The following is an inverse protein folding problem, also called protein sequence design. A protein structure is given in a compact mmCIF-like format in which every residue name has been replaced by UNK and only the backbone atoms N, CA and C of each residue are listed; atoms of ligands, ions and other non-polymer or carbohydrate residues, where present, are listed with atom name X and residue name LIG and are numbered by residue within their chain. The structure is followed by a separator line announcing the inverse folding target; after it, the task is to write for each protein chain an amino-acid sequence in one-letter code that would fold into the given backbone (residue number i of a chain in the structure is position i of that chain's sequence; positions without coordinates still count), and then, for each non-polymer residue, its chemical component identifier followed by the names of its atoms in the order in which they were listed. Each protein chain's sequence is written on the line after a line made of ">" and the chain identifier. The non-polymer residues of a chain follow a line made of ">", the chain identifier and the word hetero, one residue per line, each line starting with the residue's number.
data_IF_031415067486
#
_entry.id   IF_031415067486
#
_cell.length_a   1.000
_cell.length_b   1.000
_cell.length_c   1.000
_cell.angle_alpha   90.00
_cell.angle_beta   90.00
_cell.angle_gamma   90.00
#
_symmetry.space_group_name_H-M   'P 1'
#
loop_
_entity.id
_entity.type
_entity.pdbx_description
1 polymer ?
#
# COMPACT_ATOMS: atom_id res chain seq x y z
N UNK A 1 -24.46 -22.27 27.17
CA UNK A 1 -24.78 -21.94 25.73
C UNK A 1 -23.35 -22.12 24.81
N UNK A 2 -23.05 -22.87 23.63
CA UNK A 2 -21.84 -22.39 22.81
C UNK A 2 -21.88 -21.43 22.40
N UNK A 3 -20.78 -20.89 22.60
CA UNK A 3 -20.65 -19.66 21.66
C UNK A 3 -21.05 -19.95 20.23
N UNK A 4 -20.47 -19.31 19.17
CA UNK A 4 -21.22 -19.79 17.97
C UNK A 4 -19.69 -19.49 16.94
N UNK A 5 -19.10 -20.46 16.34
CA UNK A 5 -18.04 -20.63 15.55
C UNK A 5 -17.37 -19.39 15.51
N UNK A 6 -18.11 -18.48 14.61
CA UNK A 6 -17.91 -17.28 14.20
C UNK A 6 -17.47 -16.19 15.17
N UNK A 7 -17.80 -16.34 16.42
CA UNK A 7 -17.37 -15.27 17.36
C UNK A 7 -16.21 -15.47 17.79
N UNK A 8 -15.35 -16.84 17.87
CA UNK A 8 -14.02 -17.24 17.90
C UNK A 8 -12.79 -16.82 16.84
N UNK A 9 -13.66 -16.69 15.37
CA UNK A 9 -12.87 -15.87 14.94
C UNK A 9 -12.60 -14.81 14.55
N UNK A 10 -13.69 -13.99 14.59
CA UNK A 10 -13.55 -12.45 14.82
C UNK A 10 -12.52 -12.09 15.82
N UNK A 11 -12.99 -12.88 17.88
CA UNK A 11 -12.07 -12.90 18.26
C UNK A 11 -10.40 -12.69 18.55
N UNK A 12 -10.01 -14.01 17.57
CA UNK A 12 -8.85 -13.97 17.09
C UNK A 12 -8.53 -13.00 15.82
N UNK A 13 -8.92 -12.33 14.99
CA UNK A 13 -8.95 -11.36 14.03
C UNK A 13 -8.76 -10.41 14.49
N UNK A 14 -9.63 -9.44 15.48
CA UNK A 14 -9.73 -8.68 16.45
C UNK A 14 -7.93 -8.70 17.06
N UNK A 15 -7.36 -9.60 17.70
CA UNK A 15 -6.05 -9.53 18.71
C UNK A 15 -4.87 -9.23 17.40
N UNK A 16 -5.55 -9.80 16.50
CA UNK A 16 -3.92 -9.94 15.19
C UNK A 16 -3.91 -8.56 14.93
N UNK A 17 -5.10 -8.08 14.28
CA UNK A 17 -4.97 -6.78 13.91
C UNK A 17 -4.54 -5.64 14.91
N UNK A 18 -5.15 -6.09 16.16
CA UNK A 18 -3.97 -4.84 16.92
C UNK A 18 -2.82 -4.83 17.21
N UNK A 19 -2.33 -6.44 17.10
CA UNK A 19 -0.89 -6.72 17.56
C UNK A 19 -0.41 -6.19 16.39
N UNK A 20 -0.73 -6.53 14.98
CA UNK A 20 -0.17 -5.46 13.84
C UNK A 20 -0.04 -4.62 13.99
N UNK A 21 -1.18 -3.89 14.39
CA UNK A 21 -0.91 -2.38 14.82
C UNK A 21 0.22 -1.66 15.56
N UNK A 22 0.66 -2.28 16.47
CA UNK A 22 1.72 -2.23 17.34
C UNK A 22 2.62 -2.67 16.91
N UNK A 23 2.99 -3.64 16.27
CA UNK A 23 4.19 -4.38 15.91
C UNK A 23 5.03 -3.61 14.71
N UNK A 24 3.97 -2.99 13.68
CA UNK A 24 4.38 -2.00 12.73
C UNK A 24 4.59 -1.02 12.68
N UNK A 25 4.45 -0.60 14.31
CA UNK A 25 4.64 0.95 14.52
C UNK A 25 3.68 1.69 13.75
N UNK A 26 1.86 1.44 13.47
CA UNK A 26 0.65 1.60 13.01
C UNK A 26 0.33 2.94 14.52
N UNK A 27 0.65 2.34 15.60
CA UNK A 27 0.34 3.13 16.61
C UNK A 27 1.61 2.81 17.83
N UNK A 28 1.49 3.27 19.01
CA UNK A 28 2.21 3.06 19.93
C UNK A 28 3.83 4.33 19.50
N UNK A 29 4.93 3.71 19.67
CA UNK A 29 6.16 5.01 19.61
C UNK A 29 7.07 4.16 18.60
N UNK A 30 7.12 3.02 18.41
CA UNK A 30 8.00 2.39 17.64
C UNK A 30 8.00 3.11 16.02
N UNK A 31 9.54 2.86 15.47
CA UNK A 31 9.04 3.60 13.89
C UNK A 31 8.62 2.66 13.08
N UNK A 32 7.65 3.61 11.95
CA UNK A 32 6.73 2.67 11.00
C UNK A 32 7.73 1.87 10.00
N UNK A 33 7.16 0.55 10.09
CA UNK A 33 7.28 -0.69 9.12
C UNK A 33 6.17 -0.56 8.03
N UNK A 34 6.14 -0.21 6.83
CA UNK A 34 5.40 -0.57 5.89
C UNK A 34 6.18 -1.33 4.50
N UNK A 35 5.17 -2.41 4.60
CA UNK A 35 5.35 -3.65 3.53
C UNK A 35 3.67 -3.39 2.51
N UNK A 36 3.93 -2.70 1.26
CA UNK A 36 2.68 -2.44 0.72
C UNK A 36 1.60 -3.84 0.85
N UNK A 37 2.51 -5.10 0.40
CA UNK A 37 1.34 -5.64 0.00
C UNK A 37 0.39 -6.57 1.61
N UNK A 38 1.28 -6.50 2.42
CA UNK A 38 0.66 -7.06 3.64
C UNK A 38 -0.13 -5.74 4.37
N UNK A 39 0.54 -4.36 4.15
CA UNK A 39 -0.23 -2.81 4.55
C UNK A 39 -1.79 -3.02 3.45
N UNK A 40 -1.69 -3.60 2.30
CA UNK A 40 -2.90 -3.55 1.99
C UNK A 40 -4.02 -4.44 2.16
N UNK A 41 -3.95 -5.56 2.95
CA UNK A 41 -4.64 -6.65 3.42
C UNK A 41 -4.95 -6.36 4.81
N UNK A 42 -4.19 -5.46 5.57
CA UNK A 42 -4.44 -4.90 6.86
C UNK A 42 -5.46 -3.74 6.90
N UNK A 43 -5.63 -2.93 5.85
CA UNK A 43 -6.58 -2.07 5.53
C UNK A 43 -7.93 -3.10 5.37
N UNK A 44 -7.68 -3.58 4.46
CA UNK A 44 -9.29 -4.69 4.39
C UNK A 44 -9.69 -5.13 4.99
N UNK A 45 -8.82 -5.72 5.88
CA UNK A 45 -9.46 -6.06 7.61
C UNK A 45 -9.86 -5.24 8.66
N UNK A 46 -8.84 -4.21 8.64
CA UNK A 46 -9.69 -3.12 9.63
C UNK A 46 -10.96 -2.50 8.93
N UNK A 47 -11.08 -2.23 7.78
CA UNK A 47 -12.67 -2.23 7.21
C UNK A 47 -13.79 -3.02 7.85
N UNK A 48 -13.46 -4.29 7.12
CA UNK A 48 -14.42 -5.59 7.61
C UNK A 48 -14.38 -5.70 9.17
N UNK A 49 -13.25 -5.80 9.55
CA UNK A 49 -14.03 -5.70 11.38
C UNK A 49 -14.44 -4.87 11.66
N UNK A 50 -13.96 -3.19 11.37
CA UNK A 50 -15.50 -2.50 11.50
C UNK A 50 -16.46 -1.96 11.00
N UNK A 51 -17.14 -2.57 10.19
CA UNK A 51 -18.48 -2.96 9.10
C UNK A 51 -19.11 -4.40 10.30
N UNK A 52 -18.08 -5.45 10.69
CA UNK A 52 -18.75 -5.78 11.64
C UNK A 52 -19.36 -5.86 13.13
N UNK A 53 -18.34 -5.36 13.83
CA UNK A 53 -18.36 -4.42 14.99
C UNK A 53 -19.16 -3.07 15.22
N UNK A 54 -19.11 -2.20 13.94
CA UNK A 54 -19.37 -1.08 14.25
C UNK A 54 -18.59 0.07 15.18
N UNK A 55 -16.99 -1.02 15.48
CA UNK A 55 -16.31 -0.02 16.31
C UNK A 55 -15.29 0.81 15.61
N UNK A 56 -15.28 2.36 15.57
CA UNK A 56 -14.55 3.21 14.75
C UNK A 56 -13.61 3.06 14.94
N UNK A 57 -12.77 2.09 15.97
CA UNK A 57 -11.22 2.32 15.93
C UNK A 57 -10.57 1.87 14.80
N UNK A 58 -11.37 0.57 14.68
CA UNK A 58 -10.86 -0.25 13.67
C UNK A 58 -10.75 0.86 12.31
N UNK A 59 -11.95 1.62 11.84
CA UNK A 59 -12.07 2.59 10.33
C UNK A 59 -10.75 3.85 10.51
N UNK A 60 -11.02 4.35 12.11
CA UNK A 60 -9.29 4.90 11.77
C UNK A 60 -7.83 4.33 11.98
N UNK A 61 -8.04 3.05 12.51
CA UNK A 61 -6.63 2.52 11.76
C UNK A 61 -6.43 2.20 10.58
N UNK A 62 -7.48 1.61 10.06
CA UNK A 62 -7.55 1.65 8.17
C UNK A 62 -7.02 3.33 7.65
N UNK A 63 -7.73 4.05 8.56
CA UNK A 63 -6.96 5.42 7.56
C UNK A 63 -5.57 6.06 7.81
N UNK A 64 -5.55 5.85 9.15
CA UNK A 64 -4.02 5.94 9.56
C UNK A 64 -2.89 5.33 8.99
N UNK A 65 -3.39 3.81 8.49
CA UNK A 65 -2.13 3.11 7.68
C UNK A 65 -2.13 3.85 6.57
N UNK A 66 -3.27 4.01 5.45
CA UNK A 66 -3.57 4.59 4.60
C UNK A 66 -2.51 5.68 4.44
N UNK A 67 -2.49 6.64 5.39
CA UNK A 67 -2.06 7.95 5.63
C UNK A 67 -0.12 7.15 5.71
N UNK A 68 0.12 6.65 6.53
CA UNK A 68 1.01 5.78 7.00
C UNK A 68 1.93 5.56 5.92
N UNK A 69 1.21 4.75 4.81
CA UNK A 69 1.51 4.10 3.97
C UNK A 69 2.36 4.99 2.75
N UNK A 70 1.47 6.20 2.72
CA UNK A 70 1.41 7.08 1.24
C UNK A 70 2.98 7.97 2.11
N UNK A 71 2.76 8.56 3.56
CA UNK A 71 4.17 9.23 3.83
C UNK A 71 5.14 8.20 3.45
N UNK A 72 5.27 7.09 3.80
CA UNK A 72 6.48 6.26 3.81
C UNK A 72 6.65 5.52 2.58
N UNK A 73 6.01 5.04 1.98
CA UNK A 73 6.27 4.18 1.02
C UNK A 73 5.79 4.89 -0.59
N UNK A 74 5.43 6.26 -0.50
CA UNK A 74 4.76 7.48 -1.61
C UNK A 74 6.22 8.38 -1.53
N UNK A 75 7.47 8.09 -0.56
CA UNK A 75 8.75 9.00 -0.61
C UNK A 75 10.03 8.19 -0.72
N UNK A 76 11.01 8.76 -1.15
CA UNK A 76 12.28 8.14 -0.98
C UNK A 76 12.77 7.56 0.01
N UNK A 77 13.66 6.47 -0.52
CA UNK A 77 14.32 5.58 1.12
C UNK A 77 14.29 6.25 1.99
N UNK A 78 15.41 7.77 1.67
CA UNK A 78 15.43 8.60 3.31
C UNK A 78 14.41 9.38 3.58
N UNK A 79 13.24 9.23 3.22
CA UNK A 79 11.89 9.74 3.12
C UNK A 79 12.31 11.61 2.95
N UNK A 80 13.07 11.84 2.22
CA UNK A 80 13.33 13.38 1.95
C UNK A 80 12.40 13.86 0.98
N UNK A 81 12.28 13.15 -0.14
CA UNK A 81 11.35 13.44 -1.43
C UNK A 81 9.91 13.04 -1.42
N UNK A 82 9.30 13.06 -2.08
CA UNK A 82 7.96 12.30 -2.79
C UNK A 82 8.45 11.77 -4.02
N UNK A 83 7.90 10.30 -4.19
CA UNK A 83 8.08 9.91 -5.39
C UNK A 83 7.72 10.57 -6.86
N UNK A 84 6.63 11.25 -6.79
CA UNK A 84 6.29 11.99 -7.68
C UNK A 84 7.01 13.28 -8.19
N UNK A 85 7.87 13.35 -7.46
CA UNK A 85 8.62 14.94 -7.40
C UNK A 85 8.35 16.06 -7.24
N UNK A 86 6.64 16.26 -6.53
CA UNK A 86 5.93 17.41 -6.24
C UNK A 86 6.29 18.05 -5.19
N UNK A 87 6.34 19.23 -5.19
CA UNK A 87 6.43 19.81 -3.68
C UNK A 87 5.62 19.04 -2.40
N UNK A 88 5.88 19.63 -1.27
CA UNK A 88 5.43 18.98 -0.43
C UNK A 88 3.31 19.09 -0.30
N UNK A 89 3.25 20.58 -0.56
CA UNK A 89 1.69 20.36 -0.54
C UNK A 89 0.80 19.94 -1.41
N UNK A 90 1.54 19.98 -3.05
CA UNK A 90 0.95 18.92 -4.10
C UNK A 90 1.01 17.64 -3.70
N UNK A 91 2.31 17.33 -3.40
CA UNK A 91 2.27 15.56 -3.16
C UNK A 91 1.33 15.32 -2.16
N UNK A 92 0.98 16.12 -0.90
CA UNK A 92 0.33 15.29 0.18
C UNK A 92 -1.51 15.52 -0.74
N UNK A 93 -1.49 15.63 -1.74
CA UNK A 93 -3.12 16.30 -2.46
C UNK A 93 -2.95 14.79 -3.26
N UNK A 94 -1.89 14.40 -4.07
CA UNK A 94 -1.53 13.44 -4.84
C UNK A 94 -0.76 12.48 -4.19
N UNK A 95 -0.85 11.87 -3.42
CA UNK A 95 0.17 11.38 -2.59
C UNK A 95 0.85 9.67 -3.29
N UNK A 96 0.09 9.35 -3.73
CA UNK A 96 -0.33 8.08 -5.50
C UNK A 96 0.55 8.53 -6.60
N UNK A 97 1.01 9.56 -6.93
CA UNK A 97 1.31 10.60 -8.76
C UNK A 97 2.24 9.72 -8.79
N UNK A 98 3.12 9.58 -7.84
CA UNK A 98 4.86 8.83 -8.03
C UNK A 98 4.80 7.30 -8.09
N UNK A 99 3.61 6.80 -8.04
CA UNK A 99 3.54 5.33 -7.29
C UNK A 99 3.73 5.48 -6.25
N UNK A 100 4.22 3.95 -5.18
CA UNK A 100 4.39 3.52 -4.53
C UNK A 100 5.87 2.72 -4.04
N UNK A 101 7.02 2.64 -3.17
CA UNK A 101 7.75 1.94 -2.89
C UNK A 101 7.11 0.20 -2.45
N UNK A 102 7.66 -0.80 -2.36
CA UNK A 102 7.58 -2.14 -1.84
C UNK A 102 7.52 -2.32 -0.76
N UNK A 103 8.39 -1.71 0.51
CA UNK A 103 8.87 -1.57 1.18
C UNK A 103 10.26 -2.43 2.20
N UNK A 104 10.50 -2.93 0.57
CA UNK A 104 11.52 -4.23 0.98
C UNK A 104 12.95 -3.49 1.71
N UNK A 105 14.28 -4.15 2.46
CA UNK A 105 14.90 -4.14 2.97
C UNK A 105 16.05 -3.68 1.93
N UNK A 106 16.00 -4.09 0.66
CA UNK A 106 17.37 -3.72 -0.27
C UNK A 106 16.92 -2.96 -1.37
N UNK A 107 17.81 -1.52 -0.94
CA UNK A 107 17.56 -0.69 -2.61
C UNK A 107 17.06 -1.05 -3.69
N UNK A 108 16.65 -0.72 -4.42
CA UNK A 108 16.60 -1.30 -6.23
C UNK A 108 17.78 -1.26 -6.59
N UNK A 109 18.52 -1.82 -7.48
CA UNK A 109 19.37 -2.35 -8.06
C UNK A 109 19.84 -1.10 -9.22
N UNK A 110 20.95 -0.64 -9.09
CA UNK A 110 21.64 0.58 -9.44
C UNK A 110 22.26 -0.54 -11.12
N UNK A 111 22.05 0.72 -12.05
CA UNK A 111 22.26 0.66 -13.78
C UNK A 111 23.39 -0.19 -13.66
N UNK A 112 24.14 -0.37 -12.76
CA UNK A 112 25.89 -0.79 -12.99
C UNK A 112 26.04 -1.82 -12.15
N UNK A 113 24.65 -2.06 -11.24
CA UNK A 113 25.23 -3.31 -10.62
C UNK A 113 24.75 -4.89 -11.32
N UNK A 114 25.67 -5.73 -11.10
CA UNK A 114 25.14 -6.84 -11.61
C UNK A 114 24.14 -7.40 -11.40
N UNK A 115 22.87 -8.22 -12.04
CA UNK A 115 22.17 -8.67 -11.80
C UNK A 115 22.27 -9.87 -10.99
N UNK A 116 21.33 -9.92 -9.93
CA UNK A 116 21.81 -11.04 -8.93
C UNK A 116 19.85 -11.59 -9.01
N UNK A 117 19.33 -12.53 -9.40
CA UNK A 117 18.17 -12.99 -9.14
C UNK A 117 17.86 -13.08 -7.54
N UNK A 118 18.69 -13.34 -6.66
CA UNK A 118 17.75 -14.02 -5.22
C UNK A 118 18.07 -12.91 -4.60
N UNK A 119 19.16 -11.50 -4.75
CA UNK A 119 18.73 -10.44 -4.54
C UNK A 119 17.50 -9.74 -5.42
N UNK A 120 17.30 -9.57 -5.75
CA UNK A 120 15.86 -9.22 -6.57
C UNK A 120 14.45 -9.33 -5.89
N UNK A 121 14.73 -10.56 -5.08
CA UNK A 121 13.37 -10.73 -4.19
C UNK A 121 13.33 -9.98 -3.18
N UNK A 122 14.44 -9.42 -2.84
CA UNK A 122 14.62 -8.47 -1.32
C UNK A 122 14.73 -7.42 -1.74
N UNK A 123 14.95 -6.79 -3.18
CA UNK A 123 15.25 -5.06 -3.29
C UNK A 123 13.57 -4.67 -3.80
N UNK A 124 13.50 -3.82 -2.96
CA UNK A 124 12.45 -2.65 -3.35
C UNK A 124 12.31 -2.17 -4.52
N UNK A 125 11.49 -0.74 -5.08
CA UNK A 125 10.91 -0.19 -5.67
C UNK A 125 9.43 -0.47 -6.52
N UNK A 126 9.02 -0.54 -7.17
CA UNK A 126 7.74 -0.83 -7.63
C UNK A 126 7.46 -2.02 -8.31
N UNK A 127 6.46 -2.94 -8.39
CA UNK A 127 5.88 -3.83 -8.53
C UNK A 127 4.39 -3.66 -9.15
N UNK A 128 4.24 -4.24 -10.03
CA UNK A 128 2.38 -3.85 -10.65
C UNK A 128 1.73 -4.52 -9.50
N UNK A 129 1.69 -6.14 -9.25
CA UNK A 129 0.54 -6.52 -8.51
C UNK A 129 0.42 -6.03 -7.25
N UNK A 130 1.52 -5.46 -6.57
CA UNK A 130 1.48 -4.95 -5.19
C UNK A 130 0.65 -3.36 -5.15
N UNK A 131 1.23 -2.38 -6.43
CA UNK A 131 -0.19 -1.28 -6.69
C UNK A 131 -1.11 -1.77 -6.84
N UNK A 132 -1.60 -2.69 -7.63
CA UNK A 132 -2.94 -3.04 -8.38
C UNK A 132 -3.62 -3.33 -6.38
N UNK A 133 -3.15 -4.38 -5.92
CA UNK A 133 -3.89 -4.31 -4.78
C UNK A 133 -3.97 -3.09 -3.71
N UNK A 134 -3.15 -2.64 -3.87
CA UNK A 134 -3.35 -1.39 -2.61
C UNK A 134 -4.34 -0.17 -3.25
N UNK A 135 -4.36 -0.09 -4.84
CA UNK A 135 -5.71 0.21 -5.55
C UNK A 135 -7.11 -0.32 -5.31
N UNK A 136 -6.90 -1.69 -4.95
CA UNK A 136 -8.04 -2.52 -4.09
C UNK A 136 -8.35 -1.49 -3.21
N UNK A 137 -7.37 -1.48 -2.11
CA UNK A 137 -7.64 -1.46 -0.99
C UNK A 137 -8.19 0.28 -1.16
N UNK A 138 -7.70 1.35 -1.47
CA UNK A 138 -8.34 2.51 -1.22
C UNK A 138 -9.45 2.37 -1.79
N UNK A 139 -9.71 1.86 -2.79
CA UNK A 139 -11.45 1.74 -3.77
C UNK A 139 -12.19 1.20 -2.25
N UNK A 140 -11.89 0.24 -1.61
CA UNK A 140 -12.45 -0.51 -0.37
C UNK A 140 -12.87 0.62 0.94
N UNK A 141 -11.73 1.60 0.76
CA UNK A 141 -11.73 3.07 1.86
C UNK A 141 -12.30 3.78 1.62
N UNK A 142 -12.63 4.32 0.12
CA UNK A 142 -13.80 5.24 -0.77
C UNK A 142 -14.96 4.70 -0.75
N UNK A 143 -15.56 3.31 -0.50
CA UNK A 143 -16.80 2.43 -0.29
C UNK A 143 -17.21 2.87 1.16
N UNK A 144 -16.41 2.19 1.95
CA UNK A 144 -16.30 2.57 3.26
C UNK A 144 -16.73 3.97 4.38
N UNK A 145 -16.39 4.50 3.37
CA UNK A 145 -16.23 6.03 3.96
C UNK A 145 -16.94 7.07 3.53
N UNK A 146 -17.56 6.74 2.01
CA UNK A 146 -18.19 7.53 0.82
C UNK A 146 -17.42 9.07 0.60
N UNK A 147 -15.87 8.35 0.58
CA UNK A 147 -15.00 9.44 0.65
C UNK A 147 -14.16 9.27 -0.78
N UNK A 148 -14.41 10.04 -2.26
CA UNK A 148 -13.94 9.97 -3.39
C UNK A 148 -12.95 10.42 -3.36
N UNK A 149 -11.79 10.75 -2.77
CA UNK A 149 -10.56 11.30 -2.27
C UNK A 149 -9.46 10.00 -2.61
N UNK A 150 -10.20 8.48 -2.16
CA UNK A 150 -9.25 7.35 -1.87
C UNK A 150 -9.27 6.89 -3.19
N UNK A 151 -10.79 6.74 -4.01
CA UNK A 151 -10.67 5.82 -5.25
C UNK A 151 -10.07 7.31 -6.80
N UNK A 152 -9.88 8.35 -6.28
CA UNK A 152 -9.41 9.62 -7.02
C UNK A 152 -7.25 8.78 -6.72
N UNK A 153 -6.91 8.64 -5.77
CA UNK A 153 -5.17 8.10 -5.28
C UNK A 153 -5.19 7.17 -6.03
N UNK A 154 -6.62 5.80 -5.83
CA UNK A 154 -6.27 4.52 -6.88
C UNK A 154 -6.12 4.76 -8.27
N UNK A 155 -6.88 5.96 -8.80
CA UNK A 155 -7.11 6.50 -10.32
C UNK A 155 -5.45 6.43 -10.81
N UNK A 156 -5.08 7.62 -9.93
CA UNK A 156 -3.75 8.20 -10.09
C UNK A 156 -2.81 6.99 -9.91
N UNK A 157 -2.46 5.84 -9.29
CA UNK A 157 -1.74 5.18 -8.75
C UNK A 157 -1.71 4.11 -10.13
N UNK A 158 -2.95 3.99 -10.70
CA UNK A 158 -3.16 3.55 -11.91
C UNK A 158 -2.74 3.54 -13.02
N UNK A 159 -2.66 5.47 -13.35
CA UNK A 159 -2.22 5.48 -14.07
C UNK A 159 -0.25 5.92 -14.45
N UNK A 160 0.24 5.47 -13.05
CA UNK A 160 1.51 5.73 -13.18
C UNK A 160 1.87 4.70 -13.65
N UNK A 161 1.45 3.58 -12.65
CA UNK A 161 1.53 1.81 -12.58
C UNK A 161 1.45 1.41 -14.21
N UNK A 162 0.51 1.84 -15.20
CA UNK A 162 0.36 1.82 -16.51
C UNK A 162 1.10 2.74 -17.34
N UNK A 163 1.59 3.57 -16.99
CA UNK A 163 2.31 4.15 -17.65
C UNK A 163 4.41 3.62 -17.56
N UNK A 164 4.34 3.27 -16.42
CA UNK A 164 5.64 2.86 -16.00
C UNK A 164 5.44 0.70 -16.32
N UNK A 165 4.48 0.24 -15.97
CA UNK A 165 4.71 -1.10 -16.83
C UNK A 165 4.27 -1.51 -17.73
N UNK A 166 3.90 -0.70 -18.82
CA UNK A 166 3.69 -1.15 -20.53
C UNK A 166 4.65 -0.32 -21.43
N UNK A 167 4.86 -0.73 -22.07
CA UNK A 167 5.80 -0.69 -23.30
C UNK A 167 4.72 -1.10 -24.42
N UNK A 168 5.28 -0.42 -25.80
CA UNK A 168 4.97 -0.97 -27.30
C UNK A 168 6.13 -1.23 -27.93
N UNK A 169 6.82 -2.86 -28.43
CA UNK A 169 8.23 -2.88 -28.89
C UNK A 169 7.64 -2.31 -30.34
N UNK A 170 9.10 -1.62 -31.26
CA UNK A 170 8.91 -1.29 -32.57
C UNK A 170 8.60 -2.15 -33.17
N UNK A 171 7.20 -1.31 -34.44
CA UNK A 171 6.48 -2.32 -35.37
C UNK A 171 5.56 -3.11 -34.90
N UNK A 172 5.04 -2.56 -33.53
CA UNK A 172 3.52 -3.22 -33.14
C UNK A 172 2.46 -2.40 -32.92
N UNK A 173 1.94 -2.51 -33.27
CA UNK A 173 0.78 -1.96 -32.23
C UNK A 173 -0.17 -2.35 -31.28
N UNK A 174 0.28 -3.85 -30.45
CA UNK A 174 0.11 -4.14 -29.69
C UNK A 174 1.05 -3.86 -28.42
N UNK A 175 0.26 -3.25 -27.47
CA UNK A 175 1.19 -2.76 -25.77
C UNK A 175 1.17 -4.25 -24.99
N UNK A 176 2.57 -4.28 -24.39
CA UNK A 176 3.01 -5.39 -23.74
C UNK A 176 3.28 -4.89 -22.33
N UNK A 177 3.52 -5.67 -21.21
CA UNK A 177 3.53 -5.72 -19.66
C UNK A 177 4.75 -5.79 -19.34
N UNK A 178 5.71 -5.35 -18.13
CA UNK A 178 6.38 -6.22 -17.51
C UNK A 178 6.36 -5.60 -16.09
N UNK A 179 6.28 -6.91 -14.98
CA UNK A 179 6.06 -6.85 -13.69
C UNK A 179 6.65 -5.92 -12.55
N UNK A 180 7.66 -5.74 -13.39
CA UNK A 180 9.24 -4.99 -12.37
C UNK A 180 10.15 -4.56 -13.06
#
# INVERSE_FOLDING_TARGET
>A
MSTPRWEHFEHRADIIMREFAEETGLTGASPPRRYLWTDAFAVCNYLELYRQSDNRDYLELALKLVDQVHHVLGKSRDGKSWLSGLDNKEAERHPTAGGLRIGKKLAERRPDEAFDEQLEWDRDGQHFHYLTKWMHALNRVSRVTDKGIYNQWAIELAQVAHGAFTYQPAGSQVKRMVWK
#
